data_IF_390193528183
#
_entry.id   IF_390193528183
#
_cell.length_a   1.000
_cell.length_b   1.000
_cell.length_c   1.000
_cell.angle_alpha   90.00
_cell.angle_beta   90.00
_cell.angle_gamma   90.00
#
_symmetry.space_group_name_H-M   'P 1'
#
loop_
_entity.id
_entity.type
_entity.pdbx_description
1 polymer ?
#
# COMPACT_ATOMS: atom_id res chain seq x y z
N UNK A 1 3.30 -0.01 16.56
CA UNK A 1 4.36 0.78 15.88
C UNK A 1 3.31 1.86 15.17
N UNK A 2 3.68 3.03 14.95
CA UNK A 2 2.50 4.00 13.92
C UNK A 2 3.25 4.03 12.65
N UNK A 3 1.93 3.45 11.90
CA UNK A 3 2.29 3.44 10.29
C UNK A 3 1.80 4.97 10.09
N UNK A 4 3.21 5.26 10.10
CA UNK A 4 3.21 6.89 9.22
C UNK A 4 3.56 7.14 7.94
N UNK A 5 2.84 6.56 7.53
CA UNK A 5 2.60 6.72 5.73
C UNK A 5 1.65 8.55 5.55
N UNK A 6 2.88 9.02 5.14
CA UNK A 6 2.06 10.36 4.77
C UNK A 6 0.93 10.59 3.37
N UNK A 7 1.38 9.74 2.88
CA UNK A 7 0.71 9.00 1.52
C UNK A 7 -0.14 7.76 1.55
N UNK A 8 -1.54 8.17 0.85
CA UNK A 8 -2.57 7.45 0.90
C UNK A 8 -2.42 6.17 -0.43
N UNK A 9 -3.22 5.53 -1.04
CA UNK A 9 -3.26 4.26 -1.58
C UNK A 9 -3.95 5.67 -2.88
N UNK A 10 -4.80 6.61 -2.77
CA UNK A 10 -5.20 6.82 -3.99
C UNK A 10 -4.03 8.27 -4.93
N UNK A 11 -3.23 8.24 -3.83
CA UNK A 11 -1.85 9.00 -4.29
C UNK A 11 -1.14 8.31 -5.25
N UNK A 12 -1.05 7.17 -5.37
CA UNK A 12 -0.15 6.42 -6.64
C UNK A 12 -1.08 5.73 -7.76
N UNK A 13 -2.35 5.94 -8.00
CA UNK A 13 -3.46 5.69 -8.54
C UNK A 13 -2.94 6.30 -9.98
N UNK A 14 -2.51 7.46 -10.41
CA UNK A 14 -2.17 8.18 -11.89
C UNK A 14 -0.97 7.92 -11.47
N UNK A 15 0.11 7.64 -10.85
CA UNK A 15 1.71 7.45 -11.21
C UNK A 15 1.82 6.55 -12.38
N UNK A 16 2.86 7.31 -13.37
CA UNK A 16 2.72 7.34 -14.32
C UNK A 16 4.12 6.04 -14.52
N UNK A 17 4.98 5.60 -13.87
CA UNK A 17 5.02 4.28 -13.74
C UNK A 17 4.91 2.79 -12.85
N UNK A 18 5.46 1.82 -13.82
CA UNK A 18 4.96 0.35 -13.37
C UNK A 18 5.90 0.87 -11.47
N UNK A 19 5.09 -0.10 -10.86
CA UNK A 19 5.23 -0.03 -9.29
C UNK A 19 5.27 -1.69 -9.12
N UNK A 20 6.14 -1.48 -8.22
CA UNK A 20 6.82 -2.81 -7.10
C UNK A 20 6.08 -2.69 -5.78
N UNK A 21 5.08 -3.26 -5.78
CA UNK A 21 4.14 -2.96 -4.20
C UNK A 21 4.38 -4.17 -3.45
N UNK A 22 4.93 -4.18 -1.86
CA UNK A 22 5.63 -4.71 -0.86
C UNK A 22 4.33 -5.08 -0.03
N UNK A 23 3.79 -6.32 0.15
CA UNK A 23 2.94 -6.12 1.63
C UNK A 23 3.16 -6.82 2.41
N UNK A 24 3.74 -6.71 3.74
CA UNK A 24 4.03 -6.99 5.23
C UNK A 24 3.26 -8.29 5.17
N UNK A 25 3.59 -8.86 6.33
CA UNK A 25 2.59 -9.74 7.21
C UNK A 25 1.63 -9.28 7.74
N UNK A 26 0.75 -9.57 8.83
CA UNK A 26 -0.38 -9.43 9.01
C UNK A 26 0.44 -8.63 10.52
N UNK A 27 1.05 -9.45 10.90
CA UNK A 27 1.45 -8.95 12.39
C UNK A 27 2.44 -8.46 12.82
N UNK A 28 3.37 -8.16 11.55
CA UNK A 28 5.35 -7.49 12.10
C UNK A 28 5.11 -7.02 10.50
N UNK A 29 4.41 -6.71 9.71
CA UNK A 29 4.52 -5.83 8.71
C UNK A 29 5.20 -6.19 7.62
N UNK A 30 6.15 -5.00 7.05
CA UNK A 30 7.12 -5.20 6.07
C UNK A 30 8.39 -5.28 6.96
N UNK A 31 9.43 -6.53 6.58
CA UNK A 31 10.67 -6.04 7.36
C UNK A 31 11.64 -4.79 6.90
N UNK A 32 12.58 -4.57 8.00
CA UNK A 32 13.10 -3.29 7.96
C UNK A 32 14.06 -3.44 6.52
N UNK A 33 14.61 -4.05 6.27
CA UNK A 33 15.18 -4.25 4.54
C UNK A 33 14.37 -3.33 3.26
N UNK A 34 12.79 -4.22 3.56
CA UNK A 34 12.09 -3.95 2.63
C UNK A 34 11.50 -2.36 2.98
N UNK A 35 11.41 -1.66 4.16
CA UNK A 35 10.85 -0.48 4.26
C UNK A 35 11.95 0.11 4.21
N UNK A 36 13.16 0.06 4.40
CA UNK A 36 14.48 0.96 4.11
C UNK A 36 14.66 0.78 2.56
N UNK A 37 14.20 -0.26 1.59
CA UNK A 37 14.66 0.07 -0.03
C UNK A 37 13.29 0.80 -0.58
N UNK A 38 12.57 0.86 0.20
CA UNK A 38 10.81 1.66 -0.55
C UNK A 38 11.25 2.81 -0.93
N UNK A 39 10.80 3.30 -1.55
CA UNK A 39 11.12 4.82 -1.77
C UNK A 39 9.76 5.56 -1.36
N UNK A 40 8.57 4.91 -1.39
CA UNK A 40 7.31 5.73 -1.12
C UNK A 40 6.98 4.40 -0.38
N UNK A 41 5.92 5.01 0.98
CA UNK A 41 4.93 4.40 2.04
C UNK A 41 3.85 4.99 1.90
N UNK A 42 2.78 4.08 1.05
CA UNK A 42 1.14 4.27 1.68
C UNK A 42 0.35 3.27 2.35
N UNK A 43 -0.43 4.33 2.94
CA UNK A 43 -1.28 3.47 3.65
C UNK A 43 -3.01 3.39 2.95
N UNK A 44 -3.97 2.65 3.49
CA UNK A 44 -5.29 2.77 3.06
C UNK A 44 -6.13 3.80 4.35
N UNK A 45 -6.84 4.60 4.12
CA UNK A 45 -7.34 5.33 4.90
C UNK A 45 -8.40 4.41 5.65
N UNK A 46 -8.45 4.05 6.70
CA UNK A 46 -9.54 3.46 8.05
C UNK A 46 -9.11 4.15 9.04
N UNK A 47 -10.41 3.84 9.97
CA UNK A 47 -10.24 4.37 11.43
C UNK A 47 -9.57 3.91 12.41
N UNK A 48 -9.05 5.00 13.07
CA UNK A 48 -8.31 4.32 14.36
C UNK A 48 -8.96 3.18 15.17
N UNK A 49 -9.73 3.50 14.89
CA UNK A 49 -10.98 2.42 15.86
C UNK A 49 -11.32 1.18 15.15
N UNK A 50 -10.40 0.66 13.89
CA UNK A 50 -10.70 -0.48 13.99
C UNK A 50 -9.42 -1.18 13.44
N UNK A 51 -9.29 -2.76 13.56
CA UNK A 51 -7.95 -2.85 13.00
C UNK A 51 -7.87 -2.71 12.11
N UNK A 52 -5.88 -3.22 11.75
CA UNK A 52 -6.03 -3.19 10.01
C UNK A 52 -6.41 -4.30 9.46
N UNK A 53 -6.53 -3.76 7.95
CA UNK A 53 -7.46 -5.14 6.89
C UNK A 53 -6.26 -6.09 7.16
N UNK A 54 -6.80 -6.99 6.49
CA UNK A 54 -6.05 -8.60 5.94
C UNK A 54 -5.45 -8.17 4.99
N UNK A 55 -3.99 -8.91 4.44
CA UNK A 55 -3.22 -8.43 3.49
C UNK A 55 -3.74 -8.92 2.21
N UNK A 56 -4.59 -9.67 2.42
CA UNK A 56 -5.38 -9.75 0.48
C UNK A 56 -6.23 -8.86 0.71
N UNK A 57 -6.79 -8.12 1.38
CA UNK A 57 -8.53 -7.08 0.73
C UNK A 57 -7.35 -5.79 0.71
N UNK A 58 -6.34 -5.37 1.49
CA UNK A 58 -5.06 -4.39 1.62
C UNK A 58 -4.51 -4.27 -0.02
N UNK A 59 -4.15 -5.74 -0.44
CA UNK A 59 -3.90 -5.44 -2.29
C UNK A 59 -4.71 -5.48 -3.42
N UNK A 60 -6.38 -6.21 -2.41
CA UNK A 60 -7.27 -5.80 -4.04
C UNK A 60 -7.85 -4.61 -3.81
N UNK A 61 -7.74 -3.38 -2.71
CA UNK A 61 -7.74 -2.29 -2.82
C UNK A 61 -7.06 -1.16 -3.33
N UNK A 62 -5.35 -1.83 -3.10
CA UNK A 62 -4.19 -1.24 -3.88
C UNK A 62 -4.01 -1.24 -5.25
N UNK A 63 -4.42 -2.72 -5.58
CA UNK A 63 -4.45 -3.09 -7.16
C UNK A 63 -5.70 -2.30 -7.71
N UNK A 64 -6.92 -2.42 -6.98
CA UNK A 64 -7.93 -1.63 -7.67
C UNK A 64 -8.04 -0.31 -7.74
N UNK A 65 -7.22 0.87 -7.16
CA UNK A 65 -6.91 2.01 -6.92
C UNK A 65 -5.99 2.05 -8.45
N UNK A 66 -4.94 1.68 -8.73
CA UNK A 66 -4.07 1.09 -9.99
C UNK A 66 -4.81 0.94 -11.37
N UNK A 67 -6.13 0.30 -11.21
CA UNK A 67 -6.54 -0.22 -12.56
C UNK A 67 -5.96 0.11 -13.87
N UNK A 68 -6.82 1.38 -13.28
CA UNK A 68 -6.97 2.50 -14.83
C UNK A 68 -5.38 2.55 -15.47
N UNK A 69 -4.28 2.72 -14.65
CA UNK A 69 -2.87 2.60 -15.42
C UNK A 69 -2.62 0.93 -15.50
N UNK A 70 -2.80 0.00 -14.78
CA UNK A 70 -2.52 -1.79 -15.10
C UNK A 70 -3.76 -2.06 -15.87
N UNK A 71 -4.56 -1.48 -16.51
CA UNK A 71 -4.90 -2.20 -17.65
C UNK A 71 -5.01 -1.64 -18.87
N UNK A 72 -4.04 -0.26 -19.01
CA UNK A 72 -3.79 0.11 -20.32
C UNK A 72 -2.64 -0.70 -21.29
N UNK A 73 -2.92 -1.66 -21.81
CA UNK A 73 -2.47 -2.08 -23.30
C UNK A 73 -2.06 -1.54 -24.32
#
# INVERSE_FOLDING_TARGET
MDMDAEKIVSDISSMPQRLLIAFGSEKDGCSPEVEQSASLKVRIPISDKVESLNVSASAGITLFNRIGFNQKS
#
